data_IF_717807823640
#
_entry.id   IF_717807823640
#
_cell.length_a   1.000
_cell.length_b   1.000
_cell.length_c   1.000
_cell.angle_alpha   90.00
_cell.angle_beta   90.00
_cell.angle_gamma   90.00
#
_symmetry.space_group_name_H-M   'P 1'
#
loop_
_entity.id
_entity.type
_entity.pdbx_description
1 polymer ?
#
# COMPACT_ATOMS: atom_id res chain seq x y z
N UNK A 1 13.09 1.56 8.47
CA UNK A 1 13.20 0.75 7.79
C UNK A 1 14.13 0.78 6.64
N UNK A 2 15.03 0.05 6.26
CA UNK A 2 15.92 -0.02 4.94
C UNK A 2 15.02 0.21 4.08
N UNK A 3 14.72 1.08 2.95
CA UNK A 3 13.90 1.01 1.96
C UNK A 3 14.60 0.38 0.91
N UNK A 4 13.46 -0.84 0.50
CA UNK A 4 14.22 -1.84 -0.93
C UNK A 4 14.37 -0.83 -1.82
N UNK A 5 15.71 -1.07 -2.24
CA UNK A 5 15.95 -0.96 -3.68
C UNK A 5 15.71 -1.95 -4.90
N UNK A 6 14.95 -2.09 -6.20
CA UNK A 6 14.95 -3.26 -6.95
C UNK A 6 15.96 -3.13 -8.10
N UNK A 7 16.67 -4.00 -8.38
CA UNK A 7 17.49 -4.04 -9.79
C UNK A 7 16.87 -4.89 -11.16
N UNK A 8 15.89 -3.97 -11.99
CA UNK A 8 15.12 -4.88 -12.92
C UNK A 8 16.24 -4.69 -14.34
N UNK A 9 16.31 -5.93 -14.67
CA UNK A 9 16.27 -5.50 -16.24
C UNK A 9 15.33 -5.35 -17.55
N UNK A 10 14.86 -5.70 -18.45
CA UNK A 10 13.90 -5.73 -19.37
C UNK A 10 12.97 -6.61 -19.52
N UNK A 11 11.24 -6.16 -19.46
CA UNK A 11 9.99 -6.48 -19.75
C UNK A 11 10.17 -8.08 -20.52
N UNK A 12 11.00 -8.58 -21.42
CA UNK A 12 11.30 -9.99 -22.05
C UNK A 12 12.78 -10.32 -21.50
N UNK A 13 12.74 -10.44 -20.34
CA UNK A 13 14.36 -10.76 -19.54
C UNK A 13 14.85 -12.23 -20.18
N UNK A 14 16.23 -11.84 -20.88
CA UNK A 14 16.91 -13.27 -21.75
C UNK A 14 18.07 -13.21 -20.27
N UNK A 15 18.77 -13.68 -20.43
CA UNK A 15 19.98 -14.58 -19.59
C UNK A 15 20.64 -13.36 -19.06
N UNK A 16 21.28 -12.79 -20.19
CA UNK A 16 21.95 -11.34 -19.40
C UNK A 16 21.55 -10.41 -18.54
N UNK A 17 19.77 -9.76 -18.85
CA UNK A 17 19.40 -9.14 -18.41
C UNK A 17 18.93 -9.86 -16.87
N UNK A 18 18.75 -10.74 -16.87
CA UNK A 18 18.83 -11.66 -15.04
C UNK A 18 20.01 -11.96 -14.35
N UNK A 19 20.72 -11.91 -15.22
CA UNK A 19 22.46 -12.15 -14.71
C UNK A 19 22.93 -10.74 -14.17
N UNK A 20 22.79 -9.43 -14.94
CA UNK A 20 22.90 -8.11 -14.51
C UNK A 20 22.75 -7.81 -13.35
N UNK A 21 20.88 -7.94 -13.33
CA UNK A 21 20.37 -7.99 -11.99
C UNK A 21 20.64 -8.19 -10.97
N UNK A 22 21.17 -9.65 -10.77
CA UNK A 22 21.43 -10.24 -9.81
C UNK A 22 22.95 -9.84 -9.33
N UNK A 23 23.69 -9.87 -10.41
CA UNK A 23 25.00 -9.29 -10.19
C UNK A 23 25.28 -8.21 -9.33
N UNK A 24 24.42 -7.39 -9.83
CA UNK A 24 24.35 -5.74 -9.46
C UNK A 24 24.00 -5.62 -8.31
N UNK A 25 22.79 -6.19 -8.02
CA UNK A 25 22.15 -6.27 -6.43
C UNK A 25 22.82 -7.19 -5.94
N UNK A 26 23.66 -8.03 -5.77
CA UNK A 26 24.57 -8.21 -5.14
C UNK A 26 25.70 -7.61 -4.84
N UNK A 27 26.43 -6.81 -5.67
CA UNK A 27 27.22 -5.76 -5.76
C UNK A 27 26.74 -4.52 -4.83
N UNK A 28 26.00 -3.71 -4.94
CA UNK A 28 25.34 -2.99 -4.05
C UNK A 28 25.03 -3.27 -2.58
N UNK A 29 25.02 -4.76 -2.40
CA UNK A 29 24.86 -5.17 -0.91
C UNK A 29 26.25 -5.36 -0.68
N UNK A 30 26.72 -5.73 -0.98
CA UNK A 30 28.51 -5.91 -0.36
C UNK A 30 29.14 -4.78 -0.10
N UNK A 31 28.83 -4.20 -1.68
CA UNK A 31 29.66 -2.30 -1.66
C UNK A 31 29.61 -1.32 -0.62
N UNK A 32 27.73 -1.16 -0.73
CA UNK A 32 27.57 -0.02 -0.40
C UNK A 32 26.43 -0.45 0.81
N UNK A 33 26.24 -1.42 1.17
CA UNK A 33 25.37 -1.77 2.11
C UNK A 33 23.49 -1.59 2.43
N UNK A 34 23.36 -1.71 0.48
CA UNK A 34 21.79 -1.02 0.17
C UNK A 34 21.07 -2.45 0.42
N UNK A 35 20.01 -2.08 0.81
CA UNK A 35 19.32 -3.14 0.29
C UNK A 35 18.16 -3.70 -0.99
N UNK A 36 19.76 -3.93 -1.67
CA UNK A 36 19.46 -4.42 -3.55
C UNK A 36 18.89 -5.88 -3.40
N UNK A 37 17.47 -5.70 -4.00
CA UNK A 37 16.93 -7.00 -4.15
C UNK A 37 16.85 -6.99 -5.87
N UNK A 38 17.23 -8.36 -6.54
CA UNK A 38 17.19 -8.21 -7.81
C UNK A 38 15.39 -8.81 -8.21
N UNK A 39 15.14 -8.50 -9.28
CA UNK A 39 13.78 -8.55 -9.59
C UNK A 39 13.36 -8.55 -10.92
N UNK A 40 12.30 -9.24 -11.74
CA UNK A 40 12.38 -9.56 -13.41
C UNK A 40 10.96 -8.65 -13.27
N UNK A 41 10.79 -8.20 -14.54
CA UNK A 41 9.88 -7.79 -14.94
C UNK A 41 8.68 -8.37 -15.96
N UNK A 42 9.47 -9.46 -16.52
CA UNK A 42 8.58 -10.78 -17.32
C UNK A 42 8.75 -12.01 -16.88
N UNK A 43 8.70 -12.89 -17.30
CA UNK A 43 8.69 -14.45 -17.28
C UNK A 43 9.77 -15.01 -17.70
N UNK A 44 10.51 -15.53 -17.31
CA UNK A 44 12.18 -16.07 -17.61
C UNK A 44 12.21 -17.64 -18.83
N UNK A 45 13.03 -16.98 -19.80
CA UNK A 45 13.19 -18.02 -20.86
C UNK A 45 13.60 -19.19 -20.33
N UNK A 46 13.50 -20.70 -21.37
CA UNK A 46 13.56 -21.76 -20.90
C UNK A 46 15.37 -21.90 -20.70
N UNK A 47 16.34 -20.92 -20.99
CA UNK A 47 17.59 -21.02 -21.10
C UNK A 47 18.14 -20.57 -19.86
N UNK A 48 17.19 -19.11 -19.24
CA UNK A 48 17.61 -18.46 -17.85
C UNK A 48 17.10 -19.30 -17.01
N UNK A 49 16.27 -20.07 -17.07
CA UNK A 49 15.27 -21.04 -16.24
C UNK A 49 16.07 -21.94 -15.83
N UNK A 50 17.22 -23.02 -17.12
CA UNK A 50 18.11 -23.83 -16.95
C UNK A 50 19.11 -23.07 -16.21
N UNK A 51 19.90 -22.36 -16.68
CA UNK A 51 20.73 -21.47 -15.70
C UNK A 51 21.11 -21.05 -14.45
N UNK A 52 19.78 -20.96 -13.76
CA UNK A 52 19.07 -20.55 -12.67
C UNK A 52 19.20 -22.10 -11.66
N UNK A 53 18.85 -22.58 -12.58
CA UNK A 53 18.18 -24.12 -11.90
C UNK A 53 19.83 -24.86 -11.65
N UNK A 54 20.53 -24.39 -12.99
CA UNK A 54 22.13 -25.50 -12.93
C UNK A 54 22.75 -24.78 -11.47
N UNK A 55 22.82 -23.55 -11.80
CA UNK A 55 23.84 -22.64 -10.70
C UNK A 55 23.39 -22.65 -9.11
N UNK A 56 21.56 -23.23 -8.86
CA UNK A 56 21.12 -23.45 -7.68
C UNK A 56 20.80 -21.79 -7.01
N UNK A 57 20.59 -20.95 -8.05
CA UNK A 57 20.50 -19.35 -7.59
C UNK A 57 18.82 -19.08 -7.61
N UNK A 58 18.32 -19.25 -6.57
CA UNK A 58 16.99 -18.37 -6.64
C UNK A 58 16.36 -17.44 -7.59
N UNK A 59 15.27 -17.96 -8.53
CA UNK A 59 14.99 -16.91 -9.55
C UNK A 59 14.29 -15.40 -8.87
N UNK A 60 14.87 -14.44 -9.40
CA UNK A 60 14.22 -13.23 -9.15
C UNK A 60 12.37 -12.88 -9.10
N UNK A 61 12.26 -11.99 -7.92
CA UNK A 61 10.52 -11.44 -7.81
C UNK A 61 10.09 -11.25 -9.27
N UNK A 62 8.88 -11.76 -9.26
CA UNK A 62 8.09 -10.80 -10.33
C UNK A 62 7.46 -9.63 -9.85
N UNK A 63 8.17 -8.62 -10.75
CA UNK A 63 7.25 -7.09 -10.75
C UNK A 63 6.95 -6.38 -12.14
N UNK A 64 5.92 -7.06 -12.25
CA UNK A 64 5.71 -6.64 -13.65
C UNK A 64 5.55 -4.86 -13.91
N UNK A 65 5.04 -3.97 -12.67
CA UNK A 65 4.28 -2.78 -12.73
C UNK A 65 4.67 -2.13 -11.81
N UNK A 66 5.34 -0.84 -11.72
CA UNK A 66 5.93 -0.28 -10.84
C UNK A 66 4.71 0.57 -10.04
N UNK A 67 3.81 0.80 -10.47
CA UNK A 67 2.89 1.51 -9.50
C UNK A 67 2.32 1.27 -8.25
N UNK A 68 1.84 2.25 -7.43
CA UNK A 68 1.55 1.58 -6.00
C UNK A 68 0.24 1.33 -5.85
N UNK A 69 0.08 0.20 -5.34
CA UNK A 69 -1.03 -0.67 -4.99
C UNK A 69 -1.34 -0.03 -3.48
N UNK A 70 -2.86 -0.25 -2.98
CA UNK A 70 -3.37 0.13 -1.76
C UNK A 70 -2.59 -0.52 -0.58
N UNK A 71 -1.82 -2.02 -0.58
CA UNK A 71 -1.05 -2.58 0.08
C UNK A 71 -0.02 -1.74 0.46
N UNK A 72 0.59 -0.86 -0.40
CA UNK A 72 1.97 0.14 -0.41
C UNK A 72 1.71 1.04 0.61
N UNK A 73 0.81 1.18 1.25
CA UNK A 73 0.17 2.19 2.04
C UNK A 73 -0.84 2.04 3.10
N UNK A 74 -0.99 0.83 3.16
CA UNK A 74 -2.19 0.45 3.89
C UNK A 74 -1.26 0.28 5.57
N UNK A 75 -2.20 1.25 6.42
CA UNK A 75 -1.77 1.07 7.63
C UNK A 75 -2.72 0.11 9.08
N UNK A 76 -1.41 -0.61 9.56
CA UNK A 76 -2.56 -1.61 10.54
C UNK A 76 -3.07 -1.23 11.40
N UNK A 77 -4.26 -1.02 11.75
CA UNK A 77 -4.75 -0.38 13.35
C UNK A 77 -5.34 -1.70 14.00
N UNK A 78 -5.20 -1.43 15.54
CA UNK A 78 -6.19 -1.75 16.65
C UNK A 78 -7.12 -1.81 16.06
N UNK A 79 -8.55 -2.59 16.28
CA UNK A 79 -9.77 -2.64 16.01
C UNK A 79 -10.61 -2.83 17.36
N UNK A 80 -11.97 -2.55 16.79
CA UNK A 80 -12.59 -3.09 18.19
C UNK A 80 -14.03 -3.62 17.51
N UNK A 81 -14.41 -4.09 18.44
CA UNK A 81 -16.07 -4.79 17.87
C UNK A 81 -17.06 -4.15 17.53
N UNK A 82 -18.09 -4.39 17.54
CA UNK A 82 -19.59 -3.93 17.16
C UNK A 82 -20.16 -3.83 18.78
N UNK A 83 -20.55 -4.58 19.73
CA UNK A 83 -20.85 -4.49 20.63
C UNK A 83 -19.87 -3.94 22.10
N UNK A 84 -18.34 -3.70 21.38
CA UNK A 84 -17.84 -3.21 22.55
C UNK A 84 -17.85 -1.59 22.85
N UNK A 85 -17.51 -1.42 24.15
CA UNK A 85 -17.76 -0.38 24.51
C UNK A 85 -17.23 1.14 23.36
N UNK A 86 -17.76 2.05 23.23
CA UNK A 86 -17.29 2.81 22.15
C UNK A 86 -16.13 3.72 23.13
N UNK A 87 -15.95 3.55 24.35
CA UNK A 87 -14.16 3.43 25.24
C UNK A 87 -13.18 2.56 24.46
N UNK A 88 -13.12 1.51 23.85
CA UNK A 88 -12.46 1.28 23.43
C UNK A 88 -11.95 1.64 21.79
N UNK A 89 -13.31 2.35 21.42
CA UNK A 89 -12.48 2.50 19.82
C UNK A 89 -11.74 3.98 20.18
N UNK A 90 -12.63 5.00 21.39
CA UNK A 90 -11.60 6.07 21.40
C UNK A 90 -10.27 6.19 21.94
N UNK A 91 -9.69 5.11 22.88
CA UNK A 91 -8.49 4.34 23.25
C UNK A 91 -7.88 4.17 21.92
N UNK A 92 -8.29 3.49 20.68
CA UNK A 92 -7.42 3.44 19.63
C UNK A 92 -7.37 4.52 18.87
N UNK A 93 -8.79 5.42 18.57
CA UNK A 93 -8.52 6.83 18.22
C UNK A 93 -7.61 7.99 18.40
N UNK A 94 -7.34 7.86 19.92
CA UNK A 94 -6.41 8.43 20.97
C UNK A 94 -4.85 8.68 20.15
N UNK A 95 -4.57 6.99 19.92
CA UNK A 95 -3.12 6.60 19.61
C UNK A 95 -2.64 6.66 17.60
N UNK A 96 -4.02 6.48 17.25
CA UNK A 96 -4.29 5.98 15.56
C UNK A 96 -4.27 7.78 15.09
N UNK A 97 -4.61 8.78 15.71
CA UNK A 97 -4.51 10.27 14.86
C UNK A 97 -5.78 10.38 14.75
N UNK A 98 -6.35 9.85 15.53
CA UNK A 98 -8.13 10.34 15.36
C UNK A 98 -9.59 9.46 15.07
N UNK A 99 -8.56 7.87 14.40
CA UNK A 99 -9.35 7.46 13.75
C UNK A 99 -9.17 5.73 14.37
N UNK A 100 -11.24 4.77 14.29
CA UNK A 100 -11.10 3.40 15.43
C UNK A 100 -11.68 2.69 14.14
N UNK A 101 -11.00 1.44 12.92
CA UNK A 101 -12.08 0.62 12.91
C UNK A 101 -12.56 -0.16 13.84
N UNK A 102 -14.19 -0.27 13.06
CA UNK A 102 -14.74 -0.96 13.86
C UNK A 102 -14.57 -2.68 13.04
N UNK A 103 -14.82 -3.67 13.53
CA UNK A 103 -15.34 -4.72 12.64
C UNK A 103 -16.11 -5.38 12.88
N UNK A 104 -16.69 -6.29 11.99
CA UNK A 104 -17.73 -7.35 12.16
C UNK A 104 -17.03 -8.55 12.81
N UNK A 105 -17.62 -9.87 13.45
CA UNK A 105 -17.42 -10.83 13.99
C UNK A 105 -16.36 -11.89 13.20
N UNK A 106 -16.98 -11.57 12.18
CA UNK A 106 -16.39 -12.67 11.05
C UNK A 106 -14.89 -11.97 9.97
N UNK A 107 -14.80 -10.64 10.89
CA UNK A 107 -13.52 -10.04 10.39
C UNK A 107 -13.27 -9.14 9.55
N UNK A 108 -14.82 -8.80 8.56
CA UNK A 108 -14.77 -7.94 7.54
C UNK A 108 -15.24 -6.75 8.43
N UNK A 109 -14.86 -5.66 7.70
CA UNK A 109 -14.87 -3.94 8.37
C UNK A 109 -16.44 -3.62 8.40
N UNK A 110 -17.03 -3.36 9.68
CA UNK A 110 -18.44 -2.73 9.87
C UNK A 110 -18.32 -1.37 9.57
N UNK A 111 -17.40 -0.57 9.86
CA UNK A 111 -16.84 1.26 9.80
C UNK A 111 -15.92 2.09 10.37
N UNK A 112 -16.00 2.87 10.41
CA UNK A 112 -14.70 3.84 11.03
C UNK A 112 -15.35 4.73 11.68
N UNK A 113 -14.74 4.95 13.10
CA UNK A 113 -15.16 6.19 13.83
C UNK A 113 -14.04 6.61 13.53
N UNK A 114 -14.56 8.61 13.65
CA UNK A 114 -13.28 9.40 13.85
C UNK A 114 -14.15 10.96 14.34
N UNK A 115 -13.31 11.65 14.61
CA UNK A 115 -13.93 12.36 15.06
C UNK A 115 -15.65 13.22 14.91
N UNK A 116 -15.13 13.56 13.32
CA UNK A 116 -16.59 13.98 12.50
C UNK A 116 -17.39 12.88 12.85
N UNK A 117 -17.59 11.73 12.75
CA UNK A 117 -18.54 9.99 13.14
C UNK A 117 -18.92 10.59 14.82
N UNK A 118 -18.67 10.65 15.57
CA UNK A 118 -18.66 10.87 16.66
C UNK A 118 -19.00 12.09 17.41
N UNK A 119 -18.57 13.48 16.52
CA UNK A 119 -19.52 14.47 16.49
C UNK A 119 -20.88 14.29 15.99
N UNK A 120 -20.92 13.52 15.33
CA UNK A 120 -22.54 13.35 14.37
C UNK A 120 -23.57 12.66 15.49
N UNK A 121 -22.25 11.61 15.96
CA UNK A 121 -23.07 10.73 16.98
C UNK A 121 -23.78 11.29 18.06
N UNK A 122 -22.74 12.35 18.71
CA UNK A 122 -23.18 13.22 20.05
C UNK A 122 -24.11 14.06 19.65
N UNK A 123 -24.29 14.82 18.52
CA UNK A 123 -25.05 15.93 18.35
C UNK A 123 -26.42 14.90 18.08
N UNK A 124 -26.47 13.83 17.65
CA UNK A 124 -27.79 13.22 17.55
C UNK A 124 -28.49 12.46 18.90
N UNK A 125 -27.60 12.54 19.90
CA UNK A 125 -27.88 12.34 21.51
C UNK A 125 -28.50 13.65 22.05
N UNK A 126 -27.81 15.41 21.94
CA UNK A 126 -27.90 16.42 22.82
C UNK A 126 -28.25 16.89 21.88
N UNK A 127 -29.06 16.87 20.41
CA UNK A 127 -29.92 17.73 19.61
C UNK A 127 -31.41 17.68 20.42
N UNK A 128 -32.24 18.79 19.58
CA UNK A 128 -33.53 19.12 19.86
C UNK A 128 -34.73 18.03 20.36
N UNK A 129 -34.36 16.98 20.14
CA UNK A 129 -35.30 15.97 20.17
C UNK A 129 -35.06 15.65 22.13
N UNK A 130 -36.05 15.83 22.95
CA UNK A 130 -36.20 15.41 24.49
C UNK A 130 -35.41 13.96 25.27
N UNK A 131 -34.88 13.25 24.40
CA UNK A 131 -34.82 12.07 25.06
C UNK A 131 -33.41 11.51 25.78
N UNK A 132 -32.62 12.46 25.88
CA UNK A 132 -31.86 12.36 26.73
C UNK A 132 -30.35 13.34 27.63
N UNK A 133 -31.37 14.22 27.84
CA UNK A 133 -31.21 15.36 28.50
C UNK A 133 -29.79 14.85 29.50
N UNK A 134 -30.04 13.77 30.27
CA UNK A 134 -28.67 13.77 31.73
C UNK A 134 -28.03 12.45 31.27
N UNK A 135 -27.46 12.22 29.57
CA UNK A 135 -26.61 11.28 29.86
C UNK A 135 -24.88 11.65 30.11
N UNK A 136 -24.23 11.26 30.61
CA UNK A 136 -22.92 11.12 31.21
C UNK A 136 -22.48 11.09 30.29
N UNK A 137 -20.97 11.63 30.27
CA UNK A 137 -20.18 11.09 29.14
C UNK A 137 -19.60 9.66 29.27
N UNK A 138 -19.32 9.40 30.53
CA UNK A 138 -19.35 7.78 31.24
C UNK A 138 -20.11 6.72 30.60
N UNK A 139 -21.67 7.00 30.68
CA UNK A 139 -22.59 6.25 30.23
C UNK A 139 -22.53 5.82 28.92
N UNK A 140 -21.99 7.41 27.68
CA UNK A 140 -22.13 7.55 26.60
C UNK A 140 -20.67 6.37 26.21
N UNK A 141 -19.32 6.58 26.87
CA UNK A 141 -18.38 5.84 26.53
C UNK A 141 -18.92 3.86 27.03
N UNK A 142 -19.79 3.92 27.40
CA UNK A 142 -20.46 2.38 27.46
C UNK A 142 -21.37 2.14 26.26
N UNK A 143 -21.65 2.52 25.17
CA UNK A 143 -22.45 2.34 24.37
C UNK A 143 -21.47 1.87 22.86
N UNK A 144 -22.32 0.83 22.65
CA UNK A 144 -21.78 0.04 21.30
C UNK A 144 -21.18 1.03 20.43
N UNK A 145 -19.65 0.70 20.14
CA UNK A 145 -19.45 1.35 19.01
C UNK A 145 -19.67 1.24 17.91
N UNK A 146 -20.62 -0.05 17.66
CA UNK A 146 -20.99 0.36 16.50
C UNK A 146 -22.76 1.60 16.25
N UNK A 147 -22.73 2.36 17.25
CA UNK A 147 -23.76 3.52 16.85
C UNK A 147 -22.98 4.58 16.78
N UNK A 148 -21.38 4.85 16.48
CA UNK A 148 -20.89 6.28 16.18
C UNK A 148 -20.01 5.96 15.27
N UNK A 149 -20.10 4.43 14.65
CA UNK A 149 -19.34 4.33 13.80
C UNK A 149 -20.11 4.80 12.29
N UNK A 150 -19.04 5.49 11.25
CA UNK A 150 -19.55 5.86 9.96
C UNK A 150 -19.31 4.34 9.22
N UNK A 151 -20.37 3.86 8.88
CA UNK A 151 -20.88 2.61 8.07
C UNK A 151 -20.81 2.65 6.38
N UNK A 152 -20.46 4.34 5.83
CA UNK A 152 -20.60 4.96 4.79
C UNK A 152 -18.93 4.99 4.21
N UNK A 153 -17.92 4.48 4.73
CA UNK A 153 -16.47 4.93 4.28
C UNK A 153 -16.41 3.62 3.27
N UNK A 154 -16.01 4.29 2.32
CA UNK A 154 -15.67 3.43 0.96
C UNK A 154 -14.19 2.13 1.61
N UNK A 155 -14.32 1.04 1.10
CA UNK A 155 -13.75 0.09 1.18
C UNK A 155 -13.13 -0.29 -0.67
N UNK A 156 -11.55 -0.13 -0.41
CA UNK A 156 -10.61 -0.82 -1.35
C UNK A 156 -10.13 -1.69 -1.02
N UNK A 157 -9.75 -2.74 -2.26
CA UNK A 157 -8.77 -3.88 -2.20
C UNK A 157 -7.39 -3.77 -2.00
N UNK A 158 -6.64 -4.59 -1.59
CA UNK A 158 -5.15 -3.95 -1.41
C UNK A 158 -4.58 -4.00 -2.45
N UNK A 159 -5.00 -5.00 -3.55
CA UNK A 159 -4.21 -5.45 -4.59
C UNK A 159 -4.49 -4.08 -5.54
N UNK A 160 -5.41 -3.27 -5.34
CA UNK A 160 -5.80 -2.13 -6.48
C UNK A 160 -4.80 -1.67 -6.52
N UNK A 161 -4.56 -1.11 -7.87
CA UNK A 161 -3.94 -0.13 -8.19
C UNK A 161 -4.14 1.38 -7.81
N UNK A 162 -3.70 2.05 -7.19
CA UNK A 162 -4.06 3.76 -6.65
C UNK A 162 -4.32 4.76 -7.75
N UNK A 163 -3.44 5.04 -8.91
CA UNK A 163 -3.89 5.59 -10.22
C UNK A 163 -5.30 5.40 -10.38
N UNK A 164 -5.89 3.79 -10.61
CA UNK A 164 -7.33 3.64 -11.31
C UNK A 164 -8.59 4.56 -10.54
N UNK A 165 -8.04 4.65 -9.10
CA UNK A 165 -9.16 4.84 -8.09
C UNK A 165 -9.05 6.24 -7.85
N UNK A 166 -7.85 6.66 -8.44
CA UNK A 166 -7.75 8.37 -7.42
C UNK A 166 -8.71 9.56 -7.92
N UNK A 167 -9.28 9.34 -9.10
CA UNK A 167 -10.65 10.25 -9.82
C UNK A 167 -12.36 10.09 -8.38
N UNK A 168 -11.68 8.37 -8.14
CA UNK A 168 -13.22 8.38 -6.92
C UNK A 168 -12.41 8.82 -5.70
N UNK A 169 -11.55 8.70 -4.85
CA UNK A 169 -11.05 9.20 -3.99
C UNK A 169 -11.34 10.89 -3.54
N UNK A 170 -10.37 11.26 -4.65
CA UNK A 170 -11.05 12.98 -5.09
C UNK A 170 -12.40 13.55 -4.78
N UNK A 171 -13.30 12.65 -5.16
CA UNK A 171 -14.45 12.84 -5.24
C UNK A 171 -15.58 12.55 -3.80
N UNK A 172 -14.81 11.58 -2.86
CA UNK A 172 -15.68 11.39 -1.82
C UNK A 172 -15.23 12.56 -0.50
N UNK A 173 -16.20 12.85 0.23
CA UNK A 173 -16.15 13.56 1.03
C UNK A 173 -15.12 13.47 2.73
N UNK A 174 -14.55 12.04 2.53
CA UNK A 174 -13.87 11.31 3.39
C UNK A 174 -12.13 11.42 2.92
N UNK A 175 -11.69 11.63 4.30
CA UNK A 175 -10.00 11.48 3.92
C UNK A 175 -9.44 10.12 4.36
N UNK A 176 -10.27 9.50 5.07
CA UNK A 176 -9.83 8.09 5.69
C UNK A 176 -10.75 6.86 4.75
N UNK A 177 -10.06 6.11 4.48
CA UNK A 177 -10.92 4.76 3.69
C UNK A 177 -10.16 2.93 4.34
N UNK A 178 -11.25 2.19 4.41
CA UNK A 178 -10.75 0.71 4.77
C UNK A 178 -10.16 0.20 3.21
N UNK A 179 -9.19 -0.70 3.73
CA UNK A 179 -8.26 -1.51 2.73
C UNK A 179 -8.85 -3.23 3.76
N UNK A 180 -9.23 -3.97 2.56
CA UNK A 180 -9.73 -5.10 2.40
C UNK A 180 -8.48 -6.11 1.91
N UNK A 181 -8.80 -7.27 2.02
CA UNK A 181 -7.83 -8.33 1.78
C UNK A 181 -8.95 -8.71 0.63
N UNK A 182 -8.03 -9.69 -0.34
CA UNK A 182 -9.34 -10.55 -1.33
C UNK A 182 -10.20 -11.51 -0.88
N UNK A 183 -10.55 -11.68 0.85
CA UNK A 183 -11.61 -12.55 1.44
C UNK A 183 -12.33 -11.58 2.10
N UNK A 184 -12.76 -10.37 1.53
CA UNK A 184 -12.92 -8.80 2.53
C UNK A 184 -13.27 -8.80 3.67
N UNK A 185 -11.98 -9.61 4.47
CA UNK A 185 -11.23 -9.36 5.80
C UNK A 185 -10.74 -7.53 5.80
N UNK A 186 -10.86 -6.80 6.83
CA UNK A 186 -10.23 -5.67 7.34
C UNK A 186 -8.81 -6.08 6.94
N UNK A 187 -7.55 -5.60 6.33
CA UNK A 187 -6.54 -5.59 6.11
C UNK A 187 -6.10 -3.95 7.41
N UNK A 188 -6.23 -2.99 6.78
CA UNK A 188 -6.16 -1.58 7.30
C UNK A 188 -7.06 -0.21 7.18
N UNK A 189 -6.38 0.94 7.51
CA UNK A 189 -6.87 2.08 6.88
C UNK A 189 -5.65 2.86 6.15
N UNK A 190 -6.23 3.48 4.98
CA UNK A 190 -5.19 4.31 4.36
C UNK A 190 -6.09 5.87 4.17
N UNK A 191 -5.06 7.07 3.95
CA UNK A 191 -5.50 7.99 4.43
C UNK A 191 -5.25 8.87 2.69
N UNK A 192 -6.25 9.59 2.48
CA UNK A 192 -6.32 10.51 1.29
C UNK A 192 -4.67 10.79 0.82
N UNK A 193 -4.01 11.67 1.96
CA UNK A 193 -2.79 12.32 1.14
C UNK A 193 -1.85 11.56 0.79
N UNK A 194 -1.61 9.94 2.06
CA UNK A 194 -0.81 8.79 1.11
C UNK A 194 -1.42 8.44 0.13
N UNK A 195 -2.27 8.58 -0.49
CA UNK A 195 -3.08 7.77 -2.00
C UNK A 195 -2.83 9.19 -2.50
N UNK A 196 -2.75 10.04 -2.62
CA UNK A 196 -2.58 11.11 -3.20
C UNK A 196 -1.14 11.31 -3.81
N UNK A 197 -0.22 11.17 -2.77
CA UNK A 197 1.37 10.85 -2.95
C UNK A 197 2.03 9.65 -2.05
N UNK A 198 1.57 8.64 -3.08
CA UNK A 198 2.18 7.55 -2.87
C UNK A 198 3.48 6.85 -2.50
N UNK A 199 4.06 5.91 -1.65
CA UNK A 199 5.79 6.15 -1.72
C UNK A 199 5.97 5.27 -2.97
N UNK A 200 6.55 5.86 -3.79
CA UNK A 200 7.58 5.28 -5.11
C UNK A 200 8.24 4.29 -5.08
N UNK A 201 8.37 2.61 -5.79
CA UNK A 201 9.27 2.01 -5.46
C UNK A 201 10.68 2.43 -6.38
N UNK A 202 11.53 2.34 -4.80
CA UNK A 202 13.08 2.39 -5.82
C UNK A 202 13.61 1.30 -6.85
N UNK A 203 14.31 2.21 -7.77
CA UNK A 203 14.34 1.20 -8.97
C UNK A 203 15.79 1.66 -9.66
N UNK A 204 16.21 0.61 -9.94
CA UNK A 204 17.46 0.80 -10.98
C UNK A 204 16.95 -0.26 -12.27
N UNK A 205 17.66 -0.22 -13.34
CA UNK A 205 17.48 -0.17 -14.44
C UNK A 205 18.96 -1.08 -14.89
N UNK A 206 19.17 -1.97 -14.95
CA UNK A 206 20.21 -2.71 -15.88
C UNK A 206 19.91 -3.34 -17.24
N UNK A 207 21.04 -3.54 -18.04
CA UNK A 207 20.89 -4.02 -19.70
C UNK A 207 19.96 -3.57 -20.37
N UNK A 208 19.43 -2.57 -20.31
CA UNK A 208 18.98 -1.30 -21.14
C UNK A 208 18.05 -0.31 -20.49
N UNK A 209 18.39 1.09 -21.24
CA UNK A 209 17.76 2.57 -20.91
C UNK A 209 16.62 2.74 -21.89
N UNK A 210 15.70 1.96 -22.64
CA UNK A 210 14.80 2.22 -23.65
C UNK A 210 13.40 1.71 -22.70
N UNK A 211 12.39 2.97 -22.78
CA UNK A 211 11.60 3.11 -21.49
C UNK A 211 10.84 1.76 -22.33
N UNK A 212 10.39 1.49 -23.59
CA UNK A 212 8.98 0.45 -23.98
C UNK A 212 10.10 -0.87 -23.63
N UNK A 213 11.14 -1.28 -23.15
CA UNK A 213 11.61 -2.10 -22.48
C UNK A 213 11.26 -2.44 -21.20
N UNK A 214 10.73 -0.61 -20.44
CA UNK A 214 11.16 -1.28 -19.31
C UNK A 214 9.54 -1.93 -18.55
N UNK A 215 9.40 -1.84 -17.27
CA UNK A 215 8.50 -2.44 -16.38
C UNK A 215 7.06 -1.66 -16.43
N UNK A 216 6.17 -2.17 -16.60
CA UNK A 216 4.92 -1.08 -16.86
C UNK A 216 5.41 0.00 -15.45
N UNK A 217 4.22 1.22 -16.14
CA UNK A 217 4.37 2.29 -14.77
C UNK A 217 5.87 3.05 -14.26
N UNK A 218 6.65 2.82 -15.00
CA UNK A 218 8.15 3.18 -14.71
C UNK A 218 8.30 4.61 -14.34
N UNK A 219 7.40 5.53 -15.09
CA UNK A 219 7.27 7.06 -14.51
C UNK A 219 6.81 7.27 -13.26
N UNK A 220 5.99 5.77 -12.74
CA UNK A 220 5.10 6.15 -10.64
C UNK A 220 6.31 5.25 -10.25
N UNK A 221 8.11 5.35 -10.41
CA UNK A 221 9.33 4.83 -9.51
C UNK A 221 9.79 5.94 -9.40
N UNK A 222 10.98 5.50 -8.60
CA UNK A 222 12.12 6.81 -8.23
C UNK A 222 13.28 5.64 -8.89
N UNK A 223 13.53 6.17 -10.42
CA UNK A 223 14.55 5.77 -10.89
C UNK A 223 15.95 5.83 -10.33
N UNK A 224 16.70 5.37 -9.42
CA UNK A 224 17.82 5.75 -9.17
C UNK A 224 19.03 5.96 -10.11
N UNK A 225 19.05 5.07 -10.69
CA UNK A 225 20.26 4.29 -11.86
C UNK A 225 20.11 3.41 -13.07
N UNK A 226 20.72 4.05 -14.02
CA UNK A 226 20.51 3.21 -15.62
C UNK A 226 22.05 2.31 -15.33
N UNK A 227 22.14 1.48 -15.90
CA UNK A 227 23.70 0.38 -16.52
C UNK A 227 23.21 -0.34 -17.15
N UNK A 228 23.56 0.30 -18.80
CA UNK A 228 23.13 -0.36 -19.94
C UNK A 228 24.23 -0.53 -20.70
N UNK A 229 24.86 -1.76 -20.94
CA UNK A 229 26.02 -2.35 -21.77
C UNK A 229 25.73 -2.28 -23.05
N UNK A 230 24.39 -1.90 -23.77
CA UNK A 230 24.12 -2.50 -24.87
C UNK A 230 24.34 -0.95 -25.87
N UNK A 231 24.35 0.18 -25.25
CA UNK A 231 24.58 1.35 -25.34
C UNK A 231 25.79 2.20 -24.88
N UNK A 232 27.02 1.83 -25.02
CA UNK A 232 27.81 2.44 -24.26
C UNK A 232 28.97 3.48 -25.21
N UNK A 233 28.15 4.43 -25.99
CA UNK A 233 28.42 5.22 -27.13
C UNK A 233 27.07 6.24 -27.99
N UNK A 234 25.94 6.39 -27.10
CA UNK A 234 24.90 7.40 -27.87
C UNK A 234 23.95 7.62 -26.40
N UNK A 235 24.57 9.78 -26.63
CA UNK A 235 24.08 10.06 -25.60
C UNK A 235 22.17 10.23 -25.94
N UNK A 236 21.35 10.18 -24.77
CA UNK A 236 20.07 10.36 -24.58
C UNK A 236 19.92 12.22 -25.55
N UNK A 237 19.49 12.24 -26.36
CA UNK A 237 18.88 13.81 -26.81
C UNK A 237 17.55 14.00 -26.22
N UNK A 238 17.85 14.95 -25.24
CA UNK A 238 16.60 15.69 -25.12
C UNK A 238 15.58 15.25 -24.10
#
# INVERSE_FOLDING_TARGET
MVEKTFVIGHVNPDTDSIASAIGYAWLLRERDNLDAVPARAGATNPQTSWVLRFTGIETPILIADASPNFESVVKRLDTTGLEQPLSDAWAISSRTGGIAPVINPDGSPYGLITGRSLFNYLTRLVGPHRMKQNLRIRELLELPAREAADTSVPHFQASWRIRDMLNRILREEGDDYLVIDENNKYLGVCRQRDLINPPRMKIILVDHNEPQQALGSLQEADLIEILDHHRLGNSQTH
#
